data_IF_061273601036
#
_entry.id   IF_061273601036
#
_cell.length_a   1.000
_cell.length_b   1.000
_cell.length_c   1.000
_cell.angle_alpha   90.00
_cell.angle_beta   90.00
_cell.angle_gamma   90.00
#
_symmetry.space_group_name_H-M   'P 1'
#
loop_
_entity.id
_entity.type
_entity.pdbx_description
1 polymer ?
#
# COMPACT_ATOMS: atom_id res chain seq x y z
N UNK A 1 -3.77 -6.21 -11.10
CA UNK A 1 -4.15 -4.68 -11.02
C UNK A 1 -3.21 -3.77 -10.69
N UNK A 2 -2.66 -2.91 -11.52
CA UNK A 2 -1.69 -2.20 -11.48
C UNK A 2 -2.20 -0.32 -10.30
N UNK A 3 -1.61 0.48 -9.36
CA UNK A 3 -2.10 1.31 -9.25
C UNK A 3 -2.56 2.16 -9.88
N UNK A 4 -2.25 2.49 -10.98
CA UNK A 4 -2.38 3.28 -12.00
C UNK A 4 -4.04 3.07 -13.11
N UNK A 5 -4.45 2.06 -12.36
CA UNK A 5 -5.69 2.00 -13.18
C UNK A 5 -6.97 1.88 -12.02
N UNK A 6 -6.43 2.37 -10.53
CA UNK A 6 -7.04 2.67 -9.44
C UNK A 6 -8.15 3.66 -9.77
N UNK A 7 -9.40 3.83 -10.22
CA UNK A 7 -9.49 4.92 -10.18
C UNK A 7 -9.14 6.27 -8.96
N UNK A 8 -9.38 7.66 -9.24
CA UNK A 8 -9.61 8.46 -8.10
C UNK A 8 -10.73 9.06 -7.54
N UNK A 9 -11.35 9.24 -6.52
CA UNK A 9 -12.64 9.12 -5.92
C UNK A 9 -12.32 10.24 -5.02
N UNK A 10 -13.40 10.98 -5.45
CA UNK A 10 -13.42 12.46 -4.32
C UNK A 10 -14.38 12.48 -3.27
N UNK A 11 -13.90 12.65 -2.21
CA UNK A 11 -14.53 12.53 -1.11
C UNK A 11 -15.03 13.96 -0.54
N UNK A 12 -16.12 14.53 -0.02
CA UNK A 12 -16.40 15.87 0.54
C UNK A 12 -16.31 14.93 1.99
N UNK A 13 -15.73 15.47 3.67
CA UNK A 13 -16.19 15.26 4.86
C UNK A 13 -16.22 17.11 5.71
N UNK A 14 -17.31 16.42 6.07
CA UNK A 14 -17.69 17.59 7.33
C UNK A 14 -16.87 16.92 8.37
N UNK A 15 -16.36 18.15 8.96
CA UNK A 15 -15.47 17.78 10.48
C UNK A 15 -16.69 17.77 11.24
N UNK A 16 -16.33 16.26 12.49
CA UNK A 16 -17.18 16.04 13.31
C UNK A 16 -16.57 17.29 14.69
N UNK A 17 -17.37 16.96 15.81
CA UNK A 17 -16.74 17.60 17.20
C UNK A 17 -15.67 16.53 17.09
N UNK A 18 -15.01 15.51 16.83
CA UNK A 18 -13.93 15.10 17.63
C UNK A 18 -13.10 15.10 16.32
N UNK A 19 -13.15 15.60 15.18
CA UNK A 19 -12.54 15.95 13.86
C UNK A 19 -12.57 14.99 12.60
N UNK A 20 -11.80 14.57 12.13
CA UNK A 20 -12.73 14.03 10.71
C UNK A 20 -12.41 12.25 10.85
N UNK A 21 -12.00 11.87 12.36
CA UNK A 21 -12.23 10.34 12.40
C UNK A 21 -11.26 9.73 11.98
N UNK A 22 -10.63 9.68 11.09
CA UNK A 22 -9.25 8.28 11.04
C UNK A 22 -7.86 8.91 10.94
N UNK A 23 -6.94 8.23 11.17
CA UNK A 23 -5.43 8.15 11.14
C UNK A 23 -5.56 8.10 9.68
N UNK A 24 -3.95 8.86 9.76
CA UNK A 24 -2.97 8.46 8.67
C UNK A 24 -1.67 8.30 8.83
N UNK A 25 -0.62 7.24 8.10
CA UNK A 25 1.21 7.53 7.83
C UNK A 25 1.22 7.40 7.26
N UNK A 26 2.42 7.74 6.60
CA UNK A 26 3.23 7.96 5.60
C UNK A 26 3.58 9.23 5.09
N UNK A 27 4.55 9.36 3.54
CA UNK A 27 4.47 10.87 3.75
C UNK A 27 6.36 10.41 3.17
N UNK A 28 7.21 11.20 2.63
CA UNK A 28 8.27 11.10 1.73
C UNK A 28 9.23 10.92 2.70
N UNK A 29 9.02 11.73 3.57
CA UNK A 29 10.41 11.39 5.05
C UNK A 29 10.23 10.09 6.18
N UNK A 30 9.00 10.08 5.84
CA UNK A 30 8.25 8.60 6.70
C UNK A 30 7.28 7.20 6.24
N UNK A 31 7.90 6.50 5.03
CA UNK A 31 7.47 6.18 3.94
C UNK A 31 6.50 4.97 4.90
N UNK A 32 5.42 4.53 5.01
CA UNK A 32 4.22 3.43 4.98
C UNK A 32 4.52 2.50 4.32
N UNK A 33 5.03 2.40 3.27
CA UNK A 33 5.07 1.71 2.07
C UNK A 33 6.20 1.55 1.97
N UNK A 34 7.12 0.32 1.50
CA UNK A 34 8.12 0.36 0.64
C UNK A 34 8.14 1.27 -0.51
N UNK A 35 9.27 1.96 -0.92
CA UNK A 35 9.52 3.24 -2.11
C UNK A 35 8.49 3.74 -2.89
N UNK A 36 7.04 4.10 -1.59
CA UNK A 36 6.03 4.73 -1.95
C UNK A 36 6.22 6.07 -0.61
N UNK A 37 6.28 7.31 -1.25
CA UNK A 37 6.17 8.55 -0.34
C UNK A 37 4.86 9.09 0.06
N UNK A 38 4.12 8.58 -0.25
CA UNK A 38 2.55 8.54 0.11
C UNK A 38 2.07 8.63 1.07
N UNK A 39 0.51 9.38 1.49
CA UNK A 39 0.44 9.46 2.92
C UNK A 39 -1.16 8.04 2.44
N UNK A 40 -1.19 7.30 3.90
CA UNK A 40 -1.80 6.36 3.49
C UNK A 40 -3.03 6.24 5.14
N UNK A 41 -4.37 6.15 4.62
CA UNK A 41 -5.75 5.86 6.09
C UNK A 41 -4.92 4.36 6.87
N UNK A 42 -4.91 4.54 7.83
CA UNK A 42 -4.74 3.44 9.00
C UNK A 42 -5.46 3.13 9.71
N UNK A 43 -6.92 3.48 9.72
CA UNK A 43 -7.69 3.28 10.98
C UNK A 43 -9.10 4.36 10.73
N UNK A 44 -9.77 3.70 10.57
CA UNK A 44 -11.04 4.78 10.66
C UNK A 44 -11.88 4.63 11.91
N UNK A 45 -12.13 5.82 13.07
CA UNK A 45 -12.91 5.53 13.91
C UNK A 45 -14.34 5.48 13.92
N UNK A 46 -15.11 4.60 14.23
CA UNK A 46 -16.39 4.25 14.30
C UNK A 46 -17.23 5.36 14.42
N UNK A 47 -17.19 6.38 15.36
CA UNK A 47 -17.65 7.45 15.81
C UNK A 47 -17.39 8.63 15.27
N UNK A 48 -16.51 8.64 14.01
CA UNK A 48 -15.97 9.69 13.71
C UNK A 48 -16.76 9.94 12.23
N UNK A 49 -16.49 10.67 11.66
CA UNK A 49 -17.07 11.75 10.14
C UNK A 49 -16.94 11.00 9.50
N UNK A 50 -15.38 10.28 8.94
CA UNK A 50 -15.21 9.36 7.88
C UNK A 50 -15.78 7.96 8.00
N UNK A 51 -15.98 7.59 9.45
CA UNK A 51 -16.80 6.51 9.18
C UNK A 51 -18.79 6.70 9.39
N UNK A 52 -18.93 7.89 9.75
CA UNK A 52 -20.75 8.22 9.35
C UNK A 52 -20.69 8.34 7.79
N UNK A 53 -19.45 8.71 7.17
CA UNK A 53 -20.00 9.26 5.76
C UNK A 53 -19.72 7.74 4.87
N UNK A 54 -18.45 6.74 5.65
CA UNK A 54 -18.23 5.58 4.87
C UNK A 54 -18.04 5.29 3.64
N UNK A 55 -17.57 6.76 2.88
CA UNK A 55 -16.96 6.17 1.74
C UNK A 55 -15.26 6.28 1.85
N UNK A 56 -14.74 6.03 3.13
CA UNK A 56 -13.22 6.46 3.23
C UNK A 56 -13.12 4.93 3.84
N UNK A 57 -12.02 3.88 3.64
CA UNK A 57 -11.36 3.40 4.03
C UNK A 57 -9.81 3.22 4.40
N UNK A 58 -9.37 1.77 5.44
CA UNK A 58 -8.68 1.87 5.80
C UNK A 58 -7.93 1.50 4.50
N UNK A 59 -6.28 1.45 4.26
CA UNK A 59 -5.29 1.12 3.38
C UNK A 59 -5.93 1.95 1.60
N UNK A 60 -6.45 2.96 1.86
CA UNK A 60 -6.66 4.15 1.56
C UNK A 60 -5.48 5.24 1.20
N UNK A 61 -5.03 5.51 -0.54
CA UNK A 61 -4.01 6.62 -0.39
C UNK A 61 -4.43 7.62 -0.96
N UNK A 62 -3.86 8.76 -0.03
CA UNK A 62 -4.64 10.06 0.13
C UNK A 62 -4.20 10.93 -1.17
N UNK A 63 -4.30 11.63 -2.36
CA UNK A 63 -3.68 12.08 -3.37
C UNK A 63 -3.73 13.66 -3.12
N UNK A 64 -4.93 13.99 -2.63
CA UNK A 64 -4.76 15.54 -2.37
C UNK A 64 -5.62 15.80 -1.37
N UNK A 65 -6.05 16.63 -0.59
CA UNK A 65 -6.49 17.95 0.27
C UNK A 65 -6.56 18.99 0.16
N UNK A 66 -8.16 19.08 -0.16
CA UNK A 66 -8.34 20.58 -0.38
C UNK A 66 -7.70 21.63 -1.47
N UNK A 67 -7.70 20.02 -2.90
CA UNK A 67 -6.94 20.84 -4.28
C UNK A 67 -5.49 21.20 -3.98
N UNK A 68 -4.71 20.63 -2.80
CA UNK A 68 -3.48 20.53 -2.48
C UNK A 68 -2.72 19.21 -2.89
N UNK A 69 -1.94 18.81 -3.76
CA UNK A 69 -0.91 17.36 -4.08
C UNK A 69 -0.17 16.76 -2.28
N UNK A 70 -0.63 15.89 -2.14
CA UNK A 70 0.23 15.23 -1.15
C UNK A 70 0.41 13.99 -1.19
N UNK A 71 0.52 13.09 -2.94
CA UNK A 71 1.70 12.49 -3.19
C UNK A 71 2.35 12.34 -2.80
N UNK A 72 3.69 13.44 -2.35
CA UNK A 72 4.98 13.34 -2.32
C UNK A 72 5.43 14.69 -1.12
N UNK A 73 5.03 14.66 -0.51
CA UNK A 73 4.94 15.38 0.73
C UNK A 73 5.53 14.70 1.95
N UNK A 74 6.23 15.76 3.08
CA UNK A 74 6.49 15.51 4.46
C UNK A 74 5.06 14.97 5.64
N UNK A 75 5.58 13.98 6.28
CA UNK A 75 3.93 13.75 6.79
C UNK A 75 3.81 14.84 7.47
N UNK A 76 4.57 15.81 7.94
CA UNK A 76 3.96 16.97 9.08
C UNK A 76 2.94 17.60 8.00
N UNK A 77 3.86 18.29 6.48
CA UNK A 77 2.98 18.83 5.71
C UNK A 77 1.72 18.14 5.55
N UNK A 78 1.20 17.10 5.65
CA UNK A 78 -0.34 16.13 5.12
C UNK A 78 -0.52 16.74 6.83
N UNK A 79 -0.48 16.39 7.43
CA UNK A 79 -1.30 16.36 9.05
C UNK A 79 -1.31 18.37 8.91
N UNK A 80 -0.98 18.96 8.53
CA UNK A 80 -1.24 20.29 8.86
C UNK A 80 -2.41 20.90 7.51
N UNK A 81 -2.17 20.26 6.46
CA UNK A 81 -2.93 20.49 5.87
C UNK A 81 -4.37 19.74 6.24
N UNK A 82 -4.55 18.38 6.80
CA UNK A 82 -5.22 18.47 7.57
C UNK A 82 -6.06 19.00 8.76
N UNK A 83 -5.17 19.79 9.59
CA UNK A 83 -5.28 20.70 10.80
C UNK A 83 -5.99 21.92 10.48
N UNK A 84 -4.96 22.60 9.06
CA UNK A 84 -6.01 23.90 8.54
C UNK A 84 -6.75 23.86 7.23
N UNK A 85 -7.75 23.19 7.28
CA UNK A 85 -8.09 22.36 6.49
C UNK A 85 -9.94 23.10 6.43
N UNK A 86 -10.38 23.64 8.32
CA UNK A 86 -11.07 24.07 8.68
C UNK A 86 -12.54 23.15 8.67
N UNK A 87 -13.42 23.13 8.46
CA UNK A 87 -14.84 22.57 8.92
C UNK A 87 -15.37 22.03 7.42
N UNK A 88 -14.72 21.65 6.41
CA UNK A 88 -15.26 21.23 5.37
C UNK A 88 -13.60 20.46 4.54
N UNK A 89 -13.52 19.27 4.28
CA UNK A 89 -11.81 18.87 3.97
C UNK A 89 -12.75 18.02 2.91
N UNK A 90 -12.08 18.58 1.40
CA UNK A 90 -12.28 17.67 0.52
C UNK A 90 -10.91 16.63 0.28
N UNK A 91 -11.27 15.53 0.07
CA UNK A 91 -9.75 14.50 -0.39
C UNK A 91 -10.51 13.87 -2.08
N UNK A 92 -9.20 14.11 -2.54
CA UNK A 92 -8.75 12.92 -3.73
C UNK A 92 -7.92 11.56 -2.99
N UNK A 93 -9.01 10.37 -3.43
CA UNK A 93 -8.18 9.27 -3.06
C UNK A 93 -7.86 7.82 -3.67
N UNK A 94 -7.16 6.89 -3.49
CA UNK A 94 -7.46 6.01 -4.41
C UNK A 94 -7.56 4.51 -3.61
N UNK A 95 -8.54 3.92 -3.84
CA UNK A 95 -8.88 3.06 -2.53
C UNK A 95 -8.23 1.49 -2.47
N UNK A 96 -7.78 1.56 -1.53
CA UNK A 96 -7.22 -0.08 -1.62
C UNK A 96 -5.64 -0.11 -2.21
N UNK A 97 -5.11 0.85 -2.05
CA UNK A 97 -3.61 1.09 -2.98
C UNK A 97 -2.56 0.80 -2.06
N UNK A 98 -3.01 0.69 -0.80
CA UNK A 98 -1.33 0.24 0.30
C UNK A 98 -1.77 -1.50 -0.40
N UNK A 99 -2.62 -2.21 -0.24
CA UNK A 99 -2.17 -3.90 -0.49
C UNK A 99 -2.00 -3.96 -1.87
N UNK A 100 -2.46 -3.36 -2.69
CA UNK A 100 -1.81 -3.24 -4.33
C UNK A 100 -0.19 -2.98 -4.37
N UNK A 101 0.14 -1.66 -3.50
CA UNK A 101 1.89 -1.41 -3.49
C UNK A 101 2.52 -2.71 -2.77
N UNK A 102 1.95 -3.30 -1.26
CA UNK A 102 2.68 -3.98 -1.22
C UNK A 102 2.73 -5.51 -1.36
N UNK A 103 1.71 -6.03 -1.97
CA UNK A 103 1.70 -7.05 -3.11
C UNK A 103 3.03 -7.02 -4.54
N UNK A 104 2.88 -5.69 -5.06
CA UNK A 104 3.57 -5.20 -5.84
C UNK A 104 5.28 -5.35 -5.43
N UNK A 105 5.63 -4.76 -4.54
CA UNK A 105 7.25 -4.42 -3.79
C UNK A 105 7.13 -6.01 -3.46
N UNK A 106 6.48 -6.59 -2.82
CA UNK A 106 7.19 -7.99 -2.13
C UNK A 106 7.46 -8.97 -3.37
N UNK A 107 6.45 -9.11 -4.10
CA UNK A 107 6.76 -9.66 -5.53
C UNK A 107 8.19 -9.34 -5.91
N UNK A 108 8.69 -8.33 -6.22
CA UNK A 108 9.37 -7.46 -6.69
C UNK A 108 10.98 -7.80 -5.72
N UNK A 109 10.48 -8.20 -4.78
CA UNK A 109 12.14 -8.50 -3.75
C UNK A 109 11.72 -9.60 -3.78
N UNK A 110 11.27 -10.69 -3.83
CA UNK A 110 11.58 -11.93 -3.56
C UNK A 110 11.77 -12.41 -5.07
N UNK A 111 11.84 -11.93 -6.34
CA UNK A 111 12.33 -11.69 -7.79
C UNK A 111 13.76 -11.40 -7.57
N UNK A 112 14.31 -10.37 -6.53
CA UNK A 112 15.43 -10.11 -6.40
C UNK A 112 16.69 -11.20 -5.89
N UNK A 113 15.67 -12.02 -4.74
CA UNK A 113 16.68 -12.82 -3.98
C UNK A 113 17.02 -14.07 -4.70
N UNK A 114 18.59 -14.62 -4.61
CA UNK A 114 18.88 -15.50 -5.77
C UNK A 114 18.44 -16.83 -5.15
N UNK A 115 17.49 -17.71 -6.26
CA UNK A 115 16.93 -18.88 -6.47
C UNK A 115 17.87 -19.90 -5.75
N UNK A 116 18.99 -19.49 -5.56
CA UNK A 116 20.21 -20.52 -4.96
C UNK A 116 20.24 -20.84 -3.80
N UNK A 117 20.33 -21.91 -2.66
CA UNK A 117 20.54 -21.65 -1.47
C UNK A 117 21.87 -21.63 -1.11
N UNK A 118 22.36 -20.24 -0.16
CA UNK A 118 23.84 -20.15 0.31
C UNK A 118 24.42 -21.85 0.88
N UNK A 119 25.39 -21.90 -0.36
CA UNK A 119 25.76 -23.32 -0.33
C UNK A 119 25.81 -24.49 -1.44
N UNK A 120 25.11 -24.06 -2.20
CA UNK A 120 24.80 -24.76 -3.17
C UNK A 120 25.67 -24.65 -4.43
N UNK A 121 26.14 -25.60 -4.94
CA UNK A 121 27.25 -25.82 -6.46
C UNK A 121 26.19 -25.48 -7.45
N UNK A 122 27.21 -24.52 -8.05
CA UNK A 122 26.61 -23.94 -9.63
C UNK A 122 26.87 -25.23 -10.43
N UNK A 123 27.56 -26.57 -10.31
CA UNK A 123 27.26 -27.30 -11.03
C UNK A 123 26.06 -28.38 -11.32
N UNK A 124 25.14 -27.99 -10.05
CA UNK A 124 23.95 -28.77 -10.06
C UNK A 124 22.99 -28.01 -11.39
N UNK A 125 23.08 -26.60 -11.17
CA UNK A 125 22.05 -25.50 -11.98
C UNK A 125 22.25 -25.47 -12.96
N UNK A 126 23.44 -25.51 -14.32
CA UNK A 126 23.44 -26.11 -15.05
C UNK A 126 22.81 -27.34 -15.85
N UNK A 127 23.02 -28.64 -15.13
CA UNK A 127 22.25 -29.94 -15.61
C UNK A 127 20.90 -29.68 -16.13
N UNK A 128 19.75 -28.74 -15.06
CA UNK A 128 18.43 -29.20 -15.52
C UNK A 128 18.29 -28.05 -16.10
N UNK A 129 18.67 -27.18 -16.46
CA UNK A 129 18.54 -25.54 -17.57
C UNK A 129 18.37 -25.79 -18.38
N UNK A 130 17.46 -26.90 -19.20
CA UNK A 130 17.07 -27.15 -20.28
C UNK A 130 15.93 -27.89 -20.84
N UNK A 131 14.87 -27.99 -19.29
CA UNK A 131 14.08 -28.94 -19.58
C UNK A 131 12.26 -28.73 -18.95
N UNK A 132 12.62 -28.03 -17.90
CA UNK A 132 11.52 -28.11 -17.22
C UNK A 132 11.49 -26.74 -16.06
N UNK A 133 11.10 -25.55 -16.42
CA UNK A 133 10.74 -24.34 -15.90
C UNK A 133 9.35 -24.33 -15.06
N UNK A 134 8.54 -25.49 -15.53
CA UNK A 134 7.11 -25.22 -15.29
C UNK A 134 6.48 -26.19 -14.47
N UNK A 135 7.28 -27.40 -14.22
CA UNK A 135 7.14 -28.69 -13.57
C UNK A 135 7.20 -29.00 -11.88
N UNK A 136 8.73 -28.51 -12.00
CA UNK A 136 9.37 -28.75 -10.32
C UNK A 136 8.85 -28.06 -9.06
N UNK A 137 8.09 -26.62 -9.77
CA UNK A 137 7.29 -25.85 -8.26
C UNK A 137 6.31 -26.52 -7.26
N UNK A 138 5.59 -27.37 -8.64
CA UNK A 138 3.85 -27.95 -7.94
C UNK A 138 5.10 -29.28 -7.12
N UNK A 139 5.56 -29.97 -7.47
CA UNK A 139 6.24 -31.21 -6.75
C UNK A 139 6.77 -31.36 -5.68
N UNK A 140 7.28 -29.87 -5.51
CA UNK A 140 7.97 -29.43 -4.45
C UNK A 140 6.95 -29.31 -3.13
N UNK A 141 5.46 -28.73 -3.43
CA UNK A 141 4.81 -28.28 -2.73
C UNK A 141 3.55 -29.48 -2.58
N UNK A 142 3.90 -30.50 -3.14
CA UNK A 142 2.87 -31.43 -2.57
C UNK A 142 3.44 -32.63 -1.49
N UNK A 143 4.90 -33.12 -2.06
CA UNK A 143 5.92 -33.78 -1.01
C UNK A 143 5.96 -33.57 0.18
N UNK A 144 6.37 -31.69 0.48
CA UNK A 144 6.71 -31.37 1.85
C UNK A 144 5.33 -30.80 2.67
N UNK A 145 4.25 -31.09 2.25
CA UNK A 145 3.09 -30.56 3.55
C UNK A 145 2.42 -32.13 4.19
N UNK A 146 3.12 -33.27 4.15
CA UNK A 146 2.43 -34.09 5.06
C UNK A 146 4.68 -34.61 5.86
N UNK A 147 4.33 -33.85 6.95
CA UNK A 147 5.54 -34.60 7.53
C UNK A 147 5.13 -33.15 9.09
#
# INVERSE_FOLDING_TARGET
MDLADVPEDRIELERGTTGLGFNIKGGRDQPHVPRDPGIFVTKIRDDGAAAKDGRLQKGDKILEINDKDVRNVPHQDAVNEFVNSGEKVVLVVQHGAEDILREKYAISEAAKKPLVPEGTSWKWVAVVGAGLAAIGAIYFVIKYRKH
#
